data_IF_998654840576
#
_entry.id   IF_998654840576
#
_cell.length_a   1.000
_cell.length_b   1.000
_cell.length_c   1.000
_cell.angle_alpha   90.00
_cell.angle_beta   90.00
_cell.angle_gamma   90.00
#
_symmetry.space_group_name_H-M   'P 1'
#
loop_
_entity.id
_entity.type
_entity.pdbx_description
1 polymer ?
#
# COMPACT_ATOMS: atom_id res chain seq x y z
N UNK A 1 -18.12 80.52 -10.79
CA UNK A 1 -16.75 80.17 -11.15
C UNK A 1 -15.74 80.02 -9.69
N UNK A 2 -16.91 79.48 -8.43
CA UNK A 2 -15.30 78.72 -7.78
C UNK A 2 -15.71 77.16 -7.27
N UNK A 3 -16.52 76.45 -7.41
CA UNK A 3 -16.54 75.09 -8.00
C UNK A 3 -16.12 73.97 -8.79
N UNK A 4 -14.89 74.78 -9.10
CA UNK A 4 -14.84 73.65 -10.74
C UNK A 4 -12.88 73.58 -10.14
N UNK A 5 -12.50 74.34 -9.35
CA UNK A 5 -10.82 74.45 -9.04
C UNK A 5 -10.94 73.35 -7.81
N UNK A 6 -11.60 73.44 -6.71
CA UNK A 6 -11.55 72.71 -5.56
C UNK A 6 -11.73 71.00 -5.83
N UNK A 7 -12.48 70.75 -7.07
CA UNK A 7 -12.56 69.30 -7.70
C UNK A 7 -11.41 68.57 -8.29
N UNK A 8 -10.54 69.91 -9.44
CA UNK A 8 -9.19 69.61 -10.07
C UNK A 8 -8.09 69.04 -8.97
N UNK A 9 -8.08 69.85 -7.64
CA UNK A 9 -7.05 69.87 -6.73
C UNK A 9 -7.12 68.38 -5.82
N UNK A 10 -8.24 67.95 -5.15
CA UNK A 10 -8.46 66.83 -4.89
C UNK A 10 -8.40 65.24 -5.67
N UNK A 11 -8.09 65.84 -7.06
CA UNK A 11 -7.86 64.62 -7.78
C UNK A 11 -6.15 64.17 -8.27
N UNK A 12 -5.56 65.32 -8.06
CA UNK A 12 -4.18 65.54 -7.55
C UNK A 12 -3.40 64.56 -7.17
N UNK A 13 -4.19 64.64 -5.56
CA UNK A 13 -3.77 64.19 -4.38
C UNK A 13 -3.75 62.59 -3.99
N UNK A 14 -4.50 62.11 -5.16
CA UNK A 14 -4.98 60.59 -5.28
C UNK A 14 -3.83 59.61 -5.96
N UNK A 15 -2.93 60.26 -6.77
CA UNK A 15 -2.26 59.41 -7.39
C UNK A 15 -0.78 59.53 -6.65
N UNK A 16 -0.43 60.05 -5.30
CA UNK A 16 1.05 59.87 -4.96
C UNK A 16 0.52 59.64 -3.62
N UNK A 17 1.19 58.84 -2.48
CA UNK A 17 1.16 58.09 -0.88
C UNK A 17 0.08 56.96 -1.36
N UNK A 18 0.42 55.91 -0.91
CA UNK A 18 1.43 54.95 -0.60
C UNK A 18 1.78 53.71 -0.87
N UNK A 19 3.29 53.90 -1.17
CA UNK A 19 3.65 52.15 -1.77
C UNK A 19 4.14 51.71 0.10
N UNK A 20 3.05 50.93 0.21
CA UNK A 20 3.69 49.76 1.35
C UNK A 20 3.45 48.11 1.03
N UNK A 21 4.47 47.94 0.83
CA UNK A 21 4.79 46.26 0.46
C UNK A 21 4.63 45.86 1.92
N UNK A 22 3.29 45.13 2.07
CA UNK A 22 3.11 44.51 2.86
C UNK A 22 3.45 43.02 2.94
N UNK A 23 4.61 43.00 3.31
CA UNK A 23 5.75 41.47 3.93
C UNK A 23 4.24 40.72 4.46
N UNK A 24 3.80 40.13 3.73
CA UNK A 24 2.75 39.41 4.26
C UNK A 24 3.86 37.83 4.50
N UNK A 25 4.13 37.73 6.28
CA UNK A 25 4.00 36.75 5.99
C UNK A 25 3.30 35.51 6.03
N UNK A 26 3.75 34.46 5.79
CA UNK A 26 3.31 33.47 5.36
C UNK A 26 3.22 32.64 7.11
N UNK A 27 2.54 33.16 7.56
CA UNK A 27 1.64 32.32 8.95
C UNK A 27 1.35 30.95 8.63
N UNK A 28 2.38 30.11 8.41
CA UNK A 28 1.76 28.95 8.43
C UNK A 28 0.95 28.46 10.01
N UNK A 29 -0.01 28.68 9.54
CA UNK A 29 -1.09 28.03 10.39
C UNK A 29 -0.93 26.23 10.35
N UNK A 30 -0.08 26.05 11.15
CA UNK A 30 0.22 24.55 11.60
C UNK A 30 -1.25 24.45 12.60
N UNK A 31 -2.42 24.18 11.81
CA UNK A 31 -3.64 23.52 11.91
C UNK A 31 -2.86 22.10 12.51
N UNK A 32 -2.38 21.99 13.89
CA UNK A 32 -2.31 20.99 14.01
C UNK A 32 -3.57 19.95 14.59
N UNK A 33 -3.86 19.49 13.56
CA UNK A 33 -4.82 18.05 12.81
C UNK A 33 -4.01 17.51 13.74
N UNK A 34 -4.43 17.07 14.96
CA UNK A 34 -3.93 15.89 15.04
C UNK A 34 -4.35 14.64 14.27
N UNK A 35 -3.16 13.85 13.42
CA UNK A 35 -3.79 13.22 12.71
C UNK A 35 -4.44 11.81 13.24
N UNK A 36 -5.59 11.48 12.99
CA UNK A 36 -6.60 10.92 13.26
C UNK A 36 -5.41 9.36 12.76
N UNK A 37 -5.32 8.49 13.86
CA UNK A 37 -4.60 7.23 13.46
C UNK A 37 -5.22 6.54 12.05
N UNK A 38 -4.91 7.38 10.71
CA UNK A 38 -5.21 6.26 9.30
C UNK A 38 -4.68 5.31 9.65
N UNK A 39 -5.29 4.18 9.83
CA UNK A 39 -4.58 3.06 9.55
C UNK A 39 -3.42 3.53 8.87
N UNK A 40 -2.56 2.83 9.06
CA UNK A 40 -1.50 2.40 8.06
C UNK A 40 -1.90 1.43 6.94
N UNK A 41 -1.44 1.70 5.62
CA UNK A 41 -2.06 0.46 4.50
C UNK A 41 -0.95 -0.28 5.38
N UNK A 42 -1.49 -1.36 5.73
CA UNK A 42 -1.05 -2.97 6.03
C UNK A 42 0.10 -2.57 5.39
N UNK A 43 1.56 -2.24 5.29
CA UNK A 43 2.22 -2.26 4.20
C UNK A 43 2.65 -3.64 3.64
N UNK A 44 3.62 -3.22 2.16
CA UNK A 44 3.80 -4.59 2.02
C UNK A 44 5.13 -5.36 2.65
N UNK A 45 5.77 -4.63 3.24
CA UNK A 45 6.73 -5.50 4.31
C UNK A 45 6.17 -6.25 5.17
N UNK A 46 4.46 -5.86 5.98
CA UNK A 46 3.75 -6.70 6.64
C UNK A 46 3.10 -7.86 6.17
N UNK A 47 2.97 -8.08 4.74
CA UNK A 47 3.07 -8.87 4.16
C UNK A 47 4.21 -10.24 3.73
N UNK A 48 5.14 -9.07 3.55
CA UNK A 48 6.60 -9.81 3.49
C UNK A 48 6.89 -10.33 4.66
N UNK A 49 6.99 -9.75 5.93
CA UNK A 49 7.29 -10.30 6.87
C UNK A 49 6.37 -11.70 7.44
N UNK A 50 4.84 -11.57 7.29
CA UNK A 50 4.39 -13.15 7.20
C UNK A 50 4.67 -13.90 6.31
N UNK A 51 5.17 -14.07 4.67
CA UNK A 51 5.91 -14.23 4.03
C UNK A 51 7.22 -15.27 3.99
N UNK A 52 8.19 -14.27 5.16
CA UNK A 52 9.31 -14.76 5.70
C UNK A 52 9.88 -16.14 5.82
N UNK A 53 8.64 -16.71 6.88
CA UNK A 53 8.38 -18.50 7.16
C UNK A 53 8.87 -19.26 5.66
N UNK A 54 8.20 -18.67 5.23
CA UNK A 54 7.50 -19.50 3.57
C UNK A 54 9.16 -19.55 2.01
N UNK A 55 10.05 -18.60 2.81
CA UNK A 55 10.82 -17.70 1.31
C UNK A 55 11.85 -18.93 1.44
N UNK A 56 11.76 -20.02 1.90
CA UNK A 56 13.01 -21.20 1.41
C UNK A 56 11.98 -22.65 0.73
N UNK A 57 10.51 -21.83 0.66
CA UNK A 57 9.91 -22.77 -0.66
C UNK A 57 9.46 -22.16 -1.30
N UNK A 58 8.99 -21.02 -1.53
CA UNK A 58 8.52 -20.21 -2.32
C UNK A 58 9.54 -19.54 -3.33
N UNK A 59 11.24 -19.54 -2.97
CA UNK A 59 11.85 -19.38 -3.44
C UNK A 59 12.35 -19.96 -4.59
N UNK A 60 13.50 -19.44 -5.98
CA UNK A 60 13.78 -20.55 -6.81
C UNK A 60 15.52 -20.80 -6.54
N UNK A 61 16.19 -21.41 -7.13
CA UNK A 61 17.49 -21.59 -6.59
C UNK A 61 18.48 -20.34 -6.47
N UNK A 62 19.46 -20.22 -5.57
CA UNK A 62 19.66 -21.60 -4.83
C UNK A 62 19.19 -21.45 -3.52
N UNK A 63 18.33 -20.75 -3.65
CA UNK A 63 17.42 -20.54 -2.10
C UNK A 63 16.06 -21.43 -1.38
N UNK A 64 16.14 -22.37 -3.11
CA UNK A 64 14.69 -23.20 -2.88
C UNK A 64 14.64 -24.48 -2.06
N UNK A 65 15.18 -24.48 -0.55
CA UNK A 65 15.67 -25.54 0.08
C UNK A 65 14.93 -26.29 0.65
N UNK A 66 13.83 -25.39 0.70
CA UNK A 66 12.01 -26.60 1.36
C UNK A 66 11.71 -26.94 0.18
N UNK A 67 11.29 -28.23 0.32
CA UNK A 67 10.32 -29.18 -1.25
C UNK A 67 8.76 -28.73 -0.77
N UNK A 68 8.46 -28.45 0.52
CA UNK A 68 7.41 -28.08 1.28
C UNK A 68 7.15 -26.82 2.15
N UNK A 69 6.04 -26.32 1.65
CA UNK A 69 5.58 -25.62 3.04
C UNK A 69 5.37 -26.15 4.49
N UNK A 70 6.35 -25.45 5.79
CA UNK A 70 6.35 -25.85 6.57
C UNK A 70 4.79 -25.28 7.19
N UNK A 71 4.48 -26.02 8.78
CA UNK A 71 3.65 -25.57 9.37
C UNK A 71 3.86 -24.51 9.86
N UNK A 72 4.58 -24.00 10.50
CA UNK A 72 4.84 -22.29 10.75
C UNK A 72 4.91 -21.01 9.71
N UNK A 73 5.13 -21.94 8.24
CA UNK A 73 4.74 -20.95 7.28
C UNK A 73 3.25 -21.02 6.67
N UNK A 74 2.29 -21.81 7.20
CA UNK A 74 1.29 -22.11 6.37
C UNK A 74 -0.09 -21.25 8.25
N UNK A 75 1.21 -21.48 9.42
CA UNK A 75 0.12 -20.89 10.29
C UNK A 75 0.77 -18.91 9.94
N UNK A 76 1.66 -18.71 9.78
CA UNK A 76 2.04 -17.34 9.73
C UNK A 76 1.27 -16.88 8.33
N UNK A 77 0.60 -17.55 7.28
CA UNK A 77 0.02 -17.54 5.91
C UNK A 77 -1.12 -17.23 6.61
N UNK A 78 -1.63 -18.51 7.56
CA UNK A 78 -3.40 -18.25 7.73
C UNK A 78 -3.79 -17.31 8.58
N UNK A 79 -2.54 -16.50 9.41
CA UNK A 79 -2.85 -15.42 10.42
C UNK A 79 -2.79 -14.05 9.22
N UNK A 80 -2.08 -14.10 8.25
CA UNK A 80 -1.90 -12.88 7.99
C UNK A 80 -2.60 -13.06 6.50
N UNK A 81 -2.45 -14.28 5.48
CA UNK A 81 -2.71 -14.54 4.21
C UNK A 81 -4.53 -14.37 4.02
N UNK A 82 -4.63 -14.67 4.82
CA UNK A 82 -6.33 -14.63 4.83
C UNK A 82 -7.23 -13.29 4.62
N UNK A 83 -6.12 -12.16 5.29
CA UNK A 83 -6.27 -10.66 4.96
C UNK A 83 -5.70 -10.58 3.32
N UNK A 84 -4.79 -11.29 2.67
CA UNK A 84 -4.35 -10.91 1.52
C UNK A 84 -5.47 -11.25 0.50
N UNK A 85 -6.50 -12.09 0.92
CA UNK A 85 -7.23 -12.91 -0.03
C UNK A 85 -8.82 -11.88 -0.02
N UNK A 86 -8.93 -11.64 1.63
CA UNK A 86 -10.54 -11.21 1.87
C UNK A 86 -10.47 -9.65 1.70
N UNK A 87 -9.11 -8.84 1.90
CA UNK A 87 -8.91 -7.23 1.29
C UNK A 87 -8.33 -7.72 -0.28
N UNK A 88 -8.56 -6.98 -1.48
CA UNK A 88 -8.40 -6.46 -2.24
C UNK A 88 -7.32 -5.79 -2.32
N UNK A 89 -6.27 -5.79 -1.49
CA UNK A 89 -5.25 -5.29 -1.00
C UNK A 89 -3.82 -6.30 -1.39
N UNK A 90 -3.83 -7.64 -2.04
CA UNK A 90 -3.55 -8.61 -2.50
C UNK A 90 -2.07 -7.38 -3.19
N UNK A 91 -2.32 -6.43 -4.20
CA UNK A 91 -1.48 -5.61 -4.80
C UNK A 91 0.26 -5.97 -4.05
N UNK A 92 0.49 -6.03 -3.33
CA UNK A 92 1.62 -6.60 -2.43
C UNK A 92 2.71 -7.61 -3.38
N UNK A 93 1.41 -8.91 -3.11
CA UNK A 93 1.70 -10.11 -3.41
C UNK A 93 1.71 -10.46 -4.78
N UNK A 94 1.18 -9.62 -5.40
CA UNK A 94 0.96 -9.31 -6.62
C UNK A 94 1.81 -8.89 -7.47
N UNK A 95 2.82 -8.03 -6.49
CA UNK A 95 3.51 -7.29 -7.18
C UNK A 95 5.34 -8.45 -6.91
N UNK A 96 5.26 -9.08 -6.06
CA UNK A 96 6.05 -10.15 -5.82
C UNK A 96 6.11 -11.14 -6.56
N UNK A 97 4.49 -11.55 -7.03
CA UNK A 97 4.56 -12.76 -8.22
C UNK A 97 5.14 -11.84 -9.93
N UNK A 98 5.05 -10.86 -10.11
CA UNK A 98 5.24 -9.49 -11.00
C UNK A 98 6.41 -9.17 -11.46
N UNK A 99 7.09 -9.08 -10.12
CA UNK A 99 8.86 -8.59 -10.01
C UNK A 99 9.66 -9.81 -9.06
N UNK A 100 9.73 -10.91 -10.09
CA UNK A 100 9.96 -12.27 -8.81
C UNK A 100 11.67 -11.92 -8.12
N UNK A 101 12.48 -11.09 -8.66
CA UNK A 101 13.83 -10.56 -7.88
C UNK A 101 13.64 -9.23 -6.63
N UNK A 102 12.59 -8.61 -6.40
CA UNK A 102 12.74 -7.53 -5.38
C UNK A 102 13.10 -7.99 -3.98
N UNK A 103 13.22 -9.42 -3.57
CA UNK A 103 13.73 -9.73 -2.68
C UNK A 103 15.19 -9.81 -2.86
N UNK A 104 16.16 -9.38 -3.85
CA UNK A 104 16.94 -9.41 -3.71
C UNK A 104 17.51 -11.24 -4.36
N UNK A 105 16.62 -12.01 -4.16
CA UNK A 105 17.13 -13.65 -5.08
C UNK A 105 15.60 -13.94 -5.88
N UNK A 106 15.66 -14.31 -6.92
CA UNK A 106 14.37 -14.83 -7.43
C UNK A 106 13.54 -16.00 -6.85
N UNK A 107 12.07 -15.63 -6.86
CA UNK A 107 11.05 -16.69 -6.51
C UNK A 107 10.29 -16.97 -7.70
N UNK A 108 9.67 -18.27 -7.30
CA UNK A 108 8.69 -19.11 -7.95
C UNK A 108 7.10 -18.32 -7.78
N UNK A 109 6.76 -18.05 -8.75
CA UNK A 109 5.29 -17.41 -8.53
C UNK A 109 4.18 -18.88 -8.72
N UNK A 110 4.82 -20.10 -9.34
CA UNK A 110 4.00 -21.20 -8.98
C UNK A 110 3.75 -21.62 -8.02
N UNK A 111 4.92 -21.54 -6.96
CA UNK A 111 5.38 -21.99 -5.59
C UNK A 111 4.37 -21.09 -4.61
N UNK A 112 4.07 -19.86 -5.05
CA UNK A 112 3.22 -18.98 -4.33
C UNK A 112 2.11 -18.70 -4.29
N UNK A 113 1.67 -19.56 -5.89
CA UNK A 113 -0.05 -20.24 -5.75
C UNK A 113 0.00 -21.33 -5.57
N UNK A 114 0.88 -22.62 -4.74
CA UNK A 114 0.84 -23.23 -4.09
C UNK A 114 0.55 -23.16 -3.13
N UNK A 115 1.50 -22.34 -2.28
CA UNK A 115 1.40 -22.07 -0.87
C UNK A 115 -0.20 -21.19 -0.55
N UNK A 116 -0.94 -20.94 -1.18
CA UNK A 116 -2.46 -20.67 -0.89
C UNK A 116 -3.19 -22.10 -0.68
N UNK A 117 -3.03 -23.10 -1.79
CA UNK A 117 -3.31 -24.10 -2.19
C UNK A 117 -3.17 -25.21 -0.63
N UNK A 118 -2.10 -25.56 -0.54
CA UNK A 118 -1.12 -26.59 0.94
C UNK A 118 -1.54 -25.78 2.33
N UNK A 119 -1.26 -24.56 2.41
CA UNK A 119 -1.74 -23.80 3.71
C UNK A 119 -3.46 -23.53 3.55
N UNK A 120 -4.22 -23.30 3.24
CA UNK A 120 -5.62 -23.33 3.36
C UNK A 120 -6.51 -24.82 3.73
N UNK A 121 -5.60 -26.03 2.54
CA UNK A 121 -6.34 -27.25 2.91
C UNK A 121 -6.18 -27.54 4.52
N UNK A 122 -4.66 -27.29 4.88
CA UNK A 122 -4.41 -27.56 5.84
C UNK A 122 -5.25 -27.18 7.43
N UNK A 123 -6.56 -25.99 6.84
CA UNK A 123 -7.15 -25.54 7.85
C UNK A 123 -8.50 -26.57 7.45
N UNK A 124 -8.73 -27.26 6.64
CA UNK A 124 -9.96 -27.99 5.83
C UNK A 124 -9.77 -29.13 6.08
N UNK A 125 -8.93 -29.84 6.68
CA UNK A 125 -9.34 -30.89 7.33
C UNK A 125 -10.01 -30.93 8.46
N UNK A 126 -10.85 -30.29 9.00
CA UNK A 126 -12.28 -30.45 9.41
C UNK A 126 -13.65 -30.65 8.30
N UNK A 127 -13.45 -30.23 7.01
CA UNK A 127 -14.52 -30.64 6.16
C UNK A 127 -14.46 -29.52 5.17
N UNK A 128 -14.25 -29.90 3.47
CA UNK A 128 -14.87 -28.95 2.60
C UNK A 128 -13.32 -29.22 2.06
N UNK A 129 -13.37 -29.94 0.79
CA UNK A 129 -11.95 -30.15 0.26
C UNK A 129 -12.33 -29.01 -1.30
N UNK A 130 -13.69 -28.63 -1.34
CA UNK A 130 -13.56 -27.76 -3.04
C UNK A 130 -13.11 -26.59 -3.08
N UNK A 131 -13.36 -25.31 -1.81
CA UNK A 131 -13.08 -24.52 -1.37
C UNK A 131 -11.44 -23.90 -1.92
N UNK A 132 -10.87 -24.62 -1.98
CA UNK A 132 -8.93 -24.42 -1.84
C UNK A 132 -8.36 -24.19 -3.39
N UNK A 133 -9.02 -25.08 -4.20
CA UNK A 133 -8.65 -25.16 -5.28
C UNK A 133 -9.12 -23.40 -5.93
N UNK A 134 -10.41 -23.53 -5.27
CA UNK A 134 -11.24 -21.93 -5.82
C UNK A 134 -10.15 -20.69 -6.06
N UNK A 135 -9.75 -20.53 -4.59
CA UNK A 135 -9.16 -19.76 -3.64
C UNK A 135 -7.79 -19.18 -4.26
N UNK A 136 -6.71 -20.34 -4.77
CA UNK A 136 -5.51 -19.90 -5.51
C UNK A 136 -5.63 -19.56 -7.11
N UNK A 137 -7.08 -20.16 -7.49
CA UNK A 137 -7.24 -19.77 -9.11
C UNK A 137 -7.79 -18.15 -9.07
N UNK A 138 -8.98 -17.90 -7.75
CA UNK A 138 -8.89 -16.35 -7.79
C UNK A 138 -8.18 -16.00 -7.63
N UNK A 139 -6.88 -16.01 -6.55
CA UNK A 139 -5.67 -15.20 -6.75
C UNK A 139 -5.00 -14.61 -7.49
N UNK A 140 -4.70 -15.86 -8.17
CA UNK A 140 -4.36 -15.80 -9.74
C UNK A 140 -4.97 -14.70 -10.93
N UNK A 141 -6.23 -14.72 -10.88
CA UNK A 141 -7.20 -13.72 -11.83
C UNK A 141 -7.08 -12.30 -11.48
N UNK A 142 -7.19 -12.07 -9.75
CA UNK A 142 -6.31 -10.95 -9.53
C UNK A 142 -5.36 -10.33 -9.57
N UNK A 143 -4.29 -11.07 -9.35
CA UNK A 143 -2.83 -10.76 -10.14
C UNK A 143 -2.42 -10.52 -11.45
N UNK A 144 -3.10 -10.89 -12.36
CA UNK A 144 -3.33 -10.98 -13.68
C UNK A 144 -4.30 -9.66 -14.39
N UNK A 145 -5.20 -9.12 -13.63
CA UNK A 145 -5.87 -7.78 -13.88
C UNK A 145 -5.03 -6.30 -13.71
#
# INVERSE_FOLDING_TARGET
MKNLFFTSLHFLTALIMTTTAKLSSAQITTTETIPIPIPLPRGCSSDLVTLSPCLSFIAESPNNVASNASSACCQSFAKGGRKIIDRLDSGCICHLVRDSKILGFPINSGRIFQLFDICTTSRINNGDGSEIGQLSVAFRSFCDG
#
